data_IF_196953889577
#
_entry.id   IF_196953889577
#
_cell.length_a   1.000
_cell.length_b   1.000
_cell.length_c   1.000
_cell.angle_alpha   90.00
_cell.angle_beta   90.00
_cell.angle_gamma   90.00
#
_symmetry.space_group_name_H-M   'P 1'
#
loop_
_entity.id
_entity.type
_entity.pdbx_description
1 polymer ?
#
# COMPACT_ATOMS: atom_id res chain seq x y z
N UNK A 1 -23.08 -18.19 -25.39
CA UNK A 1 -22.50 -17.26 -26.53
C UNK A 1 -22.25 -15.89 -26.03
N UNK A 2 -22.90 -14.90 -25.28
CA UNK A 2 -22.46 -13.68 -24.95
C UNK A 2 -21.72 -13.21 -23.92
N UNK A 3 -21.75 -14.07 -22.86
CA UNK A 3 -20.76 -14.35 -21.79
C UNK A 3 -19.62 -14.04 -22.13
N UNK A 4 -18.77 -14.81 -22.78
CA UNK A 4 -17.59 -15.09 -23.48
C UNK A 4 -17.38 -13.93 -23.87
N UNK A 5 -18.25 -13.06 -25.08
CA UNK A 5 -17.72 -11.52 -25.70
C UNK A 5 -17.36 -11.02 -25.03
N UNK A 6 -18.43 -10.40 -24.07
CA UNK A 6 -17.79 -9.68 -22.80
C UNK A 6 -16.43 -9.78 -21.98
N UNK A 7 -16.93 -10.83 -21.46
CA UNK A 7 -15.27 -11.35 -20.67
C UNK A 7 -13.88 -10.85 -21.22
N UNK A 8 -14.35 -11.46 -23.20
CA UNK A 8 -12.67 -10.65 -23.72
C UNK A 8 -12.66 -9.42 -23.82
N UNK A 9 -13.77 -8.62 -24.00
CA UNK A 9 -13.80 -7.49 -24.78
C UNK A 9 -13.53 -6.92 -22.90
N UNK A 10 -13.62 -6.92 -22.07
CA UNK A 10 -13.28 -6.73 -20.67
C UNK A 10 -11.64 -6.55 -20.37
N UNK A 11 -11.23 -7.90 -20.90
CA UNK A 11 -9.77 -8.37 -21.05
C UNK A 11 -9.18 -7.22 -21.80
N UNK A 12 -9.46 -7.11 -22.69
CA UNK A 12 -8.70 -6.25 -23.53
C UNK A 12 -8.47 -4.83 -22.72
N UNK A 13 -9.80 -4.09 -22.16
CA UNK A 13 -9.31 -2.95 -21.72
C UNK A 13 -8.87 -2.90 -21.06
N UNK A 14 -8.95 -3.80 -19.48
CA UNK A 14 -8.49 -4.23 -18.66
C UNK A 14 -6.67 -4.29 -18.81
N UNK A 15 -6.37 -4.73 -19.79
CA UNK A 15 -5.13 -5.17 -20.62
C UNK A 15 -4.59 -4.00 -21.10
N UNK A 16 -5.30 -3.06 -21.91
CA UNK A 16 -5.04 -2.17 -22.26
C UNK A 16 -4.97 -0.98 -21.42
N UNK A 17 -5.54 -0.50 -20.42
CA UNK A 17 -5.43 0.18 -19.16
C UNK A 17 -4.01 0.06 -18.41
N UNK A 18 -4.36 -1.45 -18.01
CA UNK A 18 -2.42 -1.80 -17.63
C UNK A 18 -1.78 -1.41 -18.18
N UNK A 19 -1.49 -1.77 -19.57
CA UNK A 19 -0.36 -1.51 -20.71
C UNK A 19 -0.15 -0.10 -20.44
N UNK A 20 -1.08 1.17 -20.95
CA UNK A 20 -1.01 2.47 -20.79
C UNK A 20 -0.70 2.72 -19.63
N UNK A 21 -0.50 2.10 -18.25
CA UNK A 21 -0.22 2.43 -17.10
C UNK A 21 1.36 2.09 -16.98
N UNK A 22 1.57 0.61 -17.55
CA UNK A 22 3.15 0.13 -17.25
C UNK A 22 3.80 1.22 -18.25
N UNK A 23 3.29 0.85 -19.31
CA UNK A 23 4.40 1.62 -20.23
C UNK A 23 4.13 3.65 -20.10
N UNK A 24 3.50 4.01 -19.42
CA UNK A 24 3.61 5.14 -18.91
C UNK A 24 4.87 5.68 -18.42
N UNK A 25 4.36 4.26 -17.45
CA UNK A 25 5.35 4.48 -15.88
C UNK A 25 7.16 3.67 -16.29
N UNK A 26 7.23 3.07 -17.26
CA UNK A 26 8.24 2.62 -17.84
C UNK A 26 8.94 3.63 -18.91
N UNK A 27 8.20 4.27 -19.88
CA UNK A 27 8.83 5.09 -20.53
C UNK A 27 9.22 6.42 -19.82
N UNK A 28 8.67 6.55 -18.67
CA UNK A 28 9.33 7.73 -18.02
C UNK A 28 10.34 7.15 -17.03
N UNK A 29 10.53 5.99 -16.44
CA UNK A 29 11.33 5.67 -15.69
C UNK A 29 12.94 6.12 -15.62
N UNK A 30 13.67 6.26 -16.77
CA UNK A 30 14.94 7.37 -17.05
C UNK A 30 14.56 8.68 -17.26
N UNK A 31 13.65 9.06 -17.60
CA UNK A 31 13.29 10.17 -18.05
C UNK A 31 12.04 11.37 -16.97
N UNK A 32 12.05 10.56 -15.90
CA UNK A 32 11.60 11.57 -14.81
C UNK A 32 12.83 12.49 -14.41
N UNK A 33 14.09 11.93 -13.91
CA UNK A 33 15.22 13.06 -14.22
C UNK A 33 15.41 13.85 -14.89
N UNK A 34 15.02 13.64 -16.38
CA UNK A 34 14.94 14.89 -17.35
C UNK A 34 13.37 15.26 -17.49
N UNK A 35 12.88 14.72 -16.95
CA UNK A 35 11.15 15.56 -17.10
C UNK A 35 11.07 16.72 -15.90
N UNK A 36 11.41 16.82 -15.21
CA UNK A 36 11.28 17.14 -13.99
C UNK A 36 12.23 18.73 -14.29
N UNK A 37 12.85 18.54 -15.24
CA UNK A 37 13.62 19.83 -16.16
C UNK A 37 12.68 20.01 -17.72
N UNK A 38 12.13 19.70 -18.03
CA UNK A 38 10.85 20.17 -19.10
C UNK A 38 9.41 20.46 -18.87
N UNK A 39 9.29 20.24 -17.36
CA UNK A 39 8.04 20.88 -16.99
C UNK A 39 7.11 20.59 -16.10
N UNK A 40 6.21 21.32 -15.41
CA UNK A 40 5.22 20.52 -14.45
C UNK A 40 4.13 19.70 -15.22
N UNK A 41 3.92 20.05 -16.24
CA UNK A 41 2.94 19.84 -17.13
C UNK A 41 2.73 18.34 -17.28
N UNK A 42 4.29 17.76 -17.59
CA UNK A 42 4.27 15.98 -18.01
C UNK A 42 3.67 15.17 -16.62
N UNK A 43 4.26 15.96 -15.23
CA UNK A 43 3.97 15.49 -13.91
C UNK A 43 2.15 15.28 -13.60
N UNK A 44 1.78 16.58 -14.26
CA UNK A 44 0.45 17.03 -13.76
C UNK A 44 -0.71 15.97 -15.29
N UNK A 45 -0.40 15.48 -16.46
CA UNK A 45 -0.72 14.72 -17.34
C UNK A 45 -0.92 13.36 -16.69
N UNK A 46 0.64 12.66 -16.20
CA UNK A 46 0.53 11.32 -15.71
C UNK A 46 -0.44 10.77 -14.71
N UNK A 47 -0.39 11.83 -14.10
CA UNK A 47 -1.18 12.11 -12.71
C UNK A 47 -2.69 11.73 -12.71
N UNK A 48 -3.63 12.52 -14.00
CA UNK A 48 -4.71 12.48 -14.18
C UNK A 48 -4.69 10.71 -15.40
N UNK A 49 -3.72 10.81 -15.93
CA UNK A 49 -3.59 9.34 -16.56
C UNK A 49 -4.23 7.93 -15.56
N UNK A 50 -3.18 8.28 -14.02
CA UNK A 50 -3.21 7.22 -13.05
C UNK A 50 -4.39 7.56 -12.33
N UNK A 51 -5.40 8.45 -11.76
CA UNK A 51 -6.47 8.89 -11.61
C UNK A 51 -7.31 8.23 -12.62
N UNK A 52 -7.38 8.53 -13.69
CA UNK A 52 -8.80 8.05 -14.29
C UNK A 52 -8.81 6.36 -14.56
N UNK A 53 -7.31 5.80 -14.79
CA UNK A 53 -7.05 4.87 -14.65
C UNK A 53 -8.06 3.98 -13.61
N UNK A 54 -7.23 4.66 -12.68
CA UNK A 54 -7.78 3.77 -11.12
C UNK A 54 -8.99 3.90 -10.67
N UNK A 55 -10.13 5.05 -11.65
CA UNK A 55 -11.04 5.17 -11.28
C UNK A 55 -12.17 4.38 -12.08
N UNK A 56 -11.36 4.04 -12.97
CA UNK A 56 -11.88 2.39 -13.82
C UNK A 56 -11.64 1.28 -12.67
N UNK A 57 -10.48 1.34 -12.18
CA UNK A 57 -10.25 -0.21 -11.64
C UNK A 57 -11.14 -0.29 -10.37
N UNK A 58 -11.19 0.81 -9.74
CA UNK A 58 -12.47 1.48 -8.28
C UNK A 58 -13.47 0.59 -9.10
N UNK A 59 -13.81 1.04 -9.86
CA UNK A 59 -15.18 0.91 -10.11
C UNK A 59 -15.49 -0.97 -11.00
N UNK A 60 -14.47 -1.67 -11.52
CA UNK A 60 -14.43 -2.93 -11.70
C UNK A 60 -14.44 -3.87 -10.91
N UNK A 61 -13.63 -3.33 -9.61
CA UNK A 61 -13.70 -3.91 -8.18
C UNK A 61 -14.49 -4.15 -7.77
N UNK A 62 -15.09 -2.79 -7.96
CA UNK A 62 -16.52 -2.99 -6.33
C UNK A 62 -17.83 -3.16 -8.04
N UNK A 63 -17.75 -3.19 -8.98
CA UNK A 63 -19.19 -3.92 -9.37
C UNK A 63 -19.17 -5.53 -9.76
N UNK A 64 -19.56 -6.44 -8.85
CA UNK A 64 -19.71 -7.37 -9.06
C UNK A 64 -20.78 -7.93 -10.04
N UNK A 65 -21.65 -7.20 -9.78
CA UNK A 65 -23.21 -7.72 -10.31
C UNK A 65 -23.05 -8.08 -11.73
N UNK A 66 -22.18 -6.75 -12.78
CA UNK A 66 -21.86 -7.24 -14.12
C UNK A 66 -20.72 -7.60 -14.69
N UNK A 67 -19.56 -7.91 -13.89
CA UNK A 67 -17.98 -8.17 -14.10
C UNK A 67 -17.64 -8.89 -13.49
N UNK A 68 -17.51 -10.36 -13.83
CA UNK A 68 -16.26 -11.27 -13.39
C UNK A 68 -15.21 -10.84 -13.66
N UNK A 69 -14.22 -10.36 -12.41
CA UNK A 69 -12.63 -10.47 -12.34
C UNK A 69 -12.32 -11.59 -12.33
N UNK A 70 -11.14 -12.00 -13.03
CA UNK A 70 -10.28 -13.52 -12.82
C UNK A 70 -9.13 -13.11 -12.38
N UNK A 71 -8.35 -13.98 -11.65
CA UNK A 71 -7.08 -14.13 -10.88
C UNK A 71 -5.68 -13.23 -12.46
N UNK A 72 -6.13 -13.69 -13.08
CA UNK A 72 -5.24 -13.03 -14.49
C UNK A 72 -5.36 -11.20 -14.44
N UNK A 73 -7.00 -10.75 -14.04
CA UNK A 73 -6.78 -9.24 -13.91
C UNK A 73 -6.55 -8.87 -12.92
N UNK A 74 -6.49 -9.53 -11.84
CA UNK A 74 -5.53 -8.95 -10.56
C UNK A 74 -4.27 -8.78 -10.64
N UNK A 75 -3.62 -10.01 -11.40
CA UNK A 75 -1.98 -9.99 -11.94
C UNK A 75 -2.00 -9.01 -12.83
N UNK A 76 -2.59 -8.53 -13.88
CA UNK A 76 -2.41 -7.48 -14.30
C UNK A 76 -2.70 -6.20 -14.11
N UNK A 77 -3.67 -6.05 -13.06
CA UNK A 77 -3.50 -5.00 -12.13
C UNK A 77 -2.04 -4.73 -11.13
N UNK A 78 -2.02 -5.73 -10.46
CA UNK A 78 -0.66 -5.46 -10.00
C UNK A 78 0.62 -5.45 -9.96
N UNK A 79 0.91 -6.11 -11.62
CA UNK A 79 1.73 -5.56 -12.17
C UNK A 79 1.77 -4.23 -12.90
N UNK A 80 0.93 -3.76 -13.43
CA UNK A 80 0.66 -2.59 -13.68
C UNK A 80 1.10 -1.25 -12.30
N UNK A 81 0.61 -1.55 -11.06
CA UNK A 81 1.30 -1.31 -9.95
C UNK A 81 2.74 -0.99 -9.40
N UNK A 82 3.26 -1.85 -9.88
CA UNK A 82 4.56 -2.57 -9.37
C UNK A 82 5.26 -0.96 -9.86
N UNK A 83 5.37 -0.36 -10.78
CA UNK A 83 6.30 0.65 -11.32
C UNK A 83 5.95 2.17 -10.75
N UNK A 84 4.54 2.60 -10.11
CA UNK A 84 3.89 3.35 -9.76
C UNK A 84 4.02 3.09 -8.10
N UNK A 85 4.35 1.62 -7.40
CA UNK A 85 4.69 1.53 -5.91
C UNK A 85 6.26 1.66 -5.63
N UNK A 86 7.54 1.51 -6.77
CA UNK A 86 8.45 1.71 -6.77
C UNK A 86 8.89 3.18 -6.41
N UNK A 87 9.94 3.59 -5.62
CA UNK A 87 10.52 4.75 -4.89
C UNK A 87 10.50 6.10 -5.57
N UNK A 88 9.36 6.68 -5.89
CA UNK A 88 9.64 8.27 -6.57
C UNK A 88 10.10 9.22 -5.36
N UNK A 89 11.10 8.39 -4.46
CA UNK A 89 11.84 9.07 -3.80
C UNK A 89 13.08 9.61 -3.76
N UNK A 90 13.38 10.69 -3.75
CA UNK A 90 14.91 11.71 -3.62
C UNK A 90 15.20 12.52 -4.14
N UNK A 91 14.60 12.78 -5.61
CA UNK A 91 15.35 13.61 -6.59
C UNK A 91 14.70 14.49 -7.15
N UNK A 92 13.35 14.58 -6.73
CA UNK A 92 12.37 15.71 -7.44
C UNK A 92 12.07 16.93 -6.28
N UNK A 93 11.95 18.07 -7.00
CA UNK A 93 11.43 18.79 -6.57
C UNK A 93 9.79 18.93 -5.86
N UNK A 94 9.33 20.05 -5.00
CA UNK A 94 8.40 20.16 -4.26
C UNK A 94 7.04 19.53 -5.02
N UNK A 95 7.28 19.73 -5.91
CA UNK A 95 6.01 19.38 -6.76
C UNK A 95 5.68 17.94 -7.61
N UNK A 96 7.35 17.53 -7.79
CA UNK A 96 7.07 16.03 -7.89
C UNK A 96 6.92 14.99 -6.44
N UNK A 97 7.19 15.45 -5.61
CA UNK A 97 6.94 14.66 -4.36
C UNK A 97 5.50 15.00 -3.82
N UNK A 98 5.16 16.10 -3.94
CA UNK A 98 3.26 16.16 -4.03
C UNK A 98 2.92 15.22 -4.80
N UNK A 99 2.96 14.71 -6.02
CA UNK A 99 2.45 13.87 -7.06
C UNK A 99 2.85 12.33 -6.78
N UNK A 100 4.09 12.16 -6.18
CA UNK A 100 4.29 10.93 -5.41
C UNK A 100 3.70 10.53 -4.27
N UNK A 101 3.08 11.44 -3.74
CA UNK A 101 2.48 11.14 -2.05
C UNK A 101 1.06 10.92 -3.10
N UNK A 102 0.26 11.48 -3.95
CA UNK A 102 -1.27 11.47 -4.55
C UNK A 102 -0.77 9.60 -5.31
N UNK A 103 0.39 9.29 -6.31
CA UNK A 103 0.43 8.28 -6.76
C UNK A 103 0.31 7.22 -5.39
N UNK A 104 1.06 7.45 -4.32
CA UNK A 104 1.41 5.86 -3.39
C UNK A 104 -0.37 6.17 -2.63
N UNK A 105 -0.84 7.17 -2.12
CA UNK A 105 -2.14 7.00 -1.99
C UNK A 105 -3.24 6.21 -3.04
N UNK A 106 -3.09 6.68 -4.20
CA UNK A 106 -4.07 5.68 -4.69
C UNK A 106 -3.52 4.59 -5.54
N UNK A 107 -2.20 3.61 -4.77
CA UNK A 107 -1.66 2.60 -5.05
C UNK A 107 -2.94 1.84 -4.27
N UNK A 108 -2.26 2.70 -3.00
CA UNK A 108 -2.92 2.18 -1.52
C UNK A 108 -4.70 1.68 -1.72
N UNK A 109 -4.92 2.70 -2.39
CA UNK A 109 -6.37 2.22 -2.50
C UNK A 109 -7.00 1.65 -3.28
N UNK A 110 -6.22 1.16 -4.53
CA UNK A 110 -6.25 -0.06 -5.19
C UNK A 110 -6.09 -1.30 -4.50
N UNK A 111 -4.96 -1.24 -3.80
CA UNK A 111 -4.63 -2.44 -2.87
C UNK A 111 -5.64 -2.38 -2.29
N UNK A 112 -6.14 -1.81 -1.25
CA UNK A 112 -7.35 -2.19 -0.15
C UNK A 112 -8.58 -2.50 -0.34
N UNK A 113 -8.66 -2.06 -1.96
CA UNK A 113 -10.01 -2.61 -2.96
C UNK A 113 -10.12 -3.69 -3.41
N UNK A 114 -8.67 -4.49 -3.67
CA UNK A 114 -8.60 -5.51 -3.99
C UNK A 114 -8.49 -6.46 -2.96
N UNK A 115 -7.76 -6.03 -1.72
CA UNK A 115 -7.65 -6.95 -0.08
C UNK A 115 -9.42 -7.26 -0.09
N UNK A 116 -9.84 -6.16 0.18
CA UNK A 116 -11.65 -6.53 0.87
C UNK A 116 -12.47 -6.87 -0.13
N UNK A 117 -12.05 -6.75 -1.92
CA UNK A 117 -13.33 -7.62 -2.00
C UNK A 117 -12.92 -8.73 -3.05
N UNK A 118 -11.78 -8.97 -3.38
CA UNK A 118 -11.69 -9.85 -4.47
C UNK A 118 -9.89 -10.53 -4.14
N UNK A 119 -9.81 -10.55 -2.83
CA UNK A 119 -8.89 -11.64 -1.92
C UNK A 119 -8.42 -12.73 -2.27
N UNK A 120 -9.61 -13.57 -2.27
CA UNK A 120 -9.73 -14.88 -2.58
C UNK A 120 -9.36 -15.24 -4.26
N UNK A 121 -9.50 -14.36 -4.87
CA UNK A 121 -9.00 -14.29 -6.65
C UNK A 121 -7.01 -13.89 -6.70
N UNK A 122 -6.80 -13.36 -5.27
CA UNK A 122 -5.30 -13.43 -5.05
C UNK A 122 -4.71 -14.33 -4.63
N UNK A 123 -5.02 -15.24 -4.23
CA UNK A 123 -5.00 -16.17 -3.47
C UNK A 123 -3.66 -16.76 -4.16
N UNK A 124 -3.34 -17.41 -4.97
CA UNK A 124 -2.06 -17.43 -5.48
C UNK A 124 -0.83 -16.60 -6.20
N UNK A 125 -1.35 -15.38 -6.04
CA UNK A 125 -0.80 -14.12 -6.07
C UNK A 125 -0.57 -13.03 -4.28
N UNK A 126 -1.03 -13.54 -3.67
CA UNK A 126 -0.55 -13.50 -2.28
C UNK A 126 1.23 -12.71 -1.80
N UNK A 127 1.82 -13.70 -2.20
CA UNK A 127 3.32 -13.17 -2.32
C UNK A 127 3.23 -11.54 -3.07
N UNK A 128 3.05 -11.71 -4.37
CA UNK A 128 3.29 -10.33 -5.30
C UNK A 128 2.49 -9.34 -4.50
N UNK A 129 0.98 -9.43 -4.28
CA UNK A 129 0.25 -8.02 -3.41
C UNK A 129 1.28 -7.71 -2.92
N UNK A 130 1.78 -8.67 -1.08
CA UNK A 130 2.23 -8.49 -0.14
C UNK A 130 3.51 -7.40 -0.36
N UNK A 131 4.71 -7.76 -1.79
CA UNK A 131 6.18 -7.32 -2.21
C UNK A 131 5.30 -5.64 -2.38
N UNK A 132 4.26 -5.43 -3.03
CA UNK A 132 3.83 -4.05 -3.23
C UNK A 132 3.68 -3.63 -1.52
N UNK A 133 2.65 -3.74 -1.15
CA UNK A 133 2.56 -3.58 0.40
C UNK A 133 3.81 -3.44 0.90
N UNK A 134 4.88 -4.41 1.39
CA UNK A 134 5.88 -4.09 1.98
C UNK A 134 6.66 -2.82 1.44
N UNK A 135 6.83 -2.94 0.36
CA UNK A 135 7.59 -1.31 -0.87
C UNK A 135 7.16 -0.05 -0.07
N UNK A 136 5.81 -0.15 -0.22
CA UNK A 136 4.98 1.46 0.55
C UNK A 136 5.35 1.46 1.20
N UNK A 137 5.36 0.17 2.25
CA UNK A 137 5.74 0.23 3.55
C UNK A 137 7.23 0.90 3.65
N UNK A 138 8.03 0.53 3.31
CA UNK A 138 9.11 1.06 3.17
C UNK A 138 9.65 2.27 3.04
N UNK A 139 8.75 2.55 1.64
CA UNK A 139 8.18 4.25 1.05
C UNK A 139 8.52 4.99 2.13
N UNK A 140 6.93 4.70 2.91
CA UNK A 140 6.34 5.12 4.33
C UNK A 140 7.94 5.88 4.59
N UNK A 141 8.53 4.89 5.30
CA UNK A 141 9.57 5.11 6.46
C UNK A 141 10.96 6.05 5.91
N UNK A 142 11.08 5.77 4.68
CA UNK A 142 12.00 6.80 3.86
C UNK A 142 11.35 8.15 4.17
N UNK A 143 10.33 8.23 3.52
CA UNK A 143 10.01 9.39 3.54
C UNK A 143 9.90 10.41 4.74
N UNK A 144 9.87 9.45 5.87
CA UNK A 144 9.99 9.93 7.30
C UNK A 144 10.88 10.60 7.46
N UNK A 145 12.08 8.99 7.17
CA UNK A 145 13.45 9.92 7.69
C UNK A 145 14.27 11.01 6.80
N UNK A 146 13.23 11.24 5.52
CA UNK A 146 13.67 12.57 4.91
C UNK A 146 13.42 13.64 5.19
N UNK A 147 12.17 13.67 5.98
CA UNK A 147 11.64 15.09 6.86
C UNK A 147 12.57 15.77 7.13
N UNK A 148 12.58 17.48 7.21
CA UNK A 148 13.19 17.48 7.72
C UNK A 148 13.30 17.58 9.24
N UNK A 149 14.43 17.87 9.91
CA UNK A 149 14.62 17.95 11.09
C UNK A 149 14.51 18.93 12.30
N UNK A 150 13.55 20.39 12.00
CA UNK A 150 13.17 21.57 12.03
C UNK A 150 12.20 21.79 13.13
N UNK A 151 12.42 22.31 14.16
CA UNK A 151 11.25 22.94 15.11
C UNK A 151 9.59 22.87 14.37
N UNK A 152 9.67 22.78 13.17
CA UNK A 152 8.46 23.04 12.34
C UNK A 152 8.15 22.15 11.74
N UNK A 153 8.95 21.06 11.80
CA UNK A 153 8.57 20.15 10.69
C UNK A 153 6.67 19.52 10.96
N UNK A 154 6.16 19.73 11.66
CA UNK A 154 4.63 19.40 12.24
C UNK A 154 3.76 20.01 10.82
N UNK A 155 4.59 21.15 10.61
CA UNK A 155 3.97 22.07 9.83
C UNK A 155 4.63 21.91 8.12
N UNK A 156 5.13 21.08 8.15
CA UNK A 156 5.78 20.48 6.74
C UNK A 156 4.54 20.01 5.96
N UNK A 157 4.72 20.58 4.90
CA UNK A 157 3.29 19.80 3.43
C UNK A 157 3.69 18.32 3.16
N UNK A 158 5.19 18.22 3.41
CA UNK A 158 6.08 16.86 3.72
C UNK A 158 5.67 15.79 4.31
N UNK A 159 5.42 16.46 5.70
CA UNK A 159 4.46 15.70 6.85
C UNK A 159 3.22 15.37 7.02
N UNK A 160 2.59 16.31 6.59
CA UNK A 160 1.12 16.62 6.09
C UNK A 160 0.54 15.10 5.19
N UNK A 161 1.31 15.06 4.04
CA UNK A 161 0.80 14.74 2.83
C UNK A 161 1.81 12.95 3.22
N UNK A 162 2.95 12.65 4.10
CA UNK A 162 3.12 11.45 4.77
C UNK A 162 2.47 11.39 5.72
N UNK A 163 1.28 11.80 6.47
CA UNK A 163 0.35 11.08 7.39
C UNK A 163 -0.57 10.62 6.50
N UNK A 164 -1.26 11.30 5.40
CA UNK A 164 -2.31 10.80 4.22
C UNK A 164 -1.42 9.60 3.74
N UNK A 165 -0.11 9.25 3.88
CA UNK A 165 -0.35 7.76 2.70
C UNK A 165 0.05 6.96 4.35
N UNK A 166 0.03 7.32 5.35
CA UNK A 166 0.04 6.34 6.55
C UNK A 166 -1.04 6.07 6.43
N UNK A 167 -2.22 6.96 6.27
CA UNK A 167 -3.60 6.51 6.48
C UNK A 167 -4.03 5.62 5.27
N UNK A 168 -3.87 6.10 4.49
CA UNK A 168 -4.06 4.97 3.07
C UNK A 168 -3.62 3.98 3.15
N UNK A 169 -2.29 3.60 3.90
CA UNK A 169 -1.74 2.57 4.05
C UNK A 169 -2.60 1.43 4.95
N UNK A 170 -2.93 2.40 5.57
CA UNK A 170 -3.75 1.71 6.94
C UNK A 170 -4.68 1.38 6.53
N UNK A 171 -5.75 1.43 5.40
CA UNK A 171 -6.32 0.91 5.50
C UNK A 171 -6.50 -0.15 4.29
N UNK A 172 -4.88 -0.29 3.74
CA UNK A 172 -4.64 -1.57 3.27
C UNK A 172 -4.32 -2.63 4.19
N UNK A 173 -3.97 -2.34 5.45
CA UNK A 173 -3.53 -3.39 6.34
C UNK A 173 -4.88 -3.48 7.26
N UNK A 174 -6.19 -3.10 7.41
CA UNK A 174 -6.99 -2.82 8.06
C UNK A 174 -7.85 -3.98 6.98
N UNK A 175 -7.80 -3.97 5.46
CA UNK A 175 -8.31 -5.03 4.70
C UNK A 175 -7.77 -6.10 5.16
N UNK A 176 -6.61 -6.40 5.05
CA UNK A 176 -5.53 -7.37 5.06
C UNK A 176 -6.29 -8.52 6.75
N UNK A 177 -6.37 -7.71 7.49
CA UNK A 177 -6.75 -7.95 9.09
C UNK A 177 -8.07 -7.77 9.11
N UNK A 178 -8.61 -8.20 8.05
CA UNK A 178 -10.38 -9.30 7.93
C UNK A 178 -10.26 -10.12 8.26
N UNK A 179 -10.90 -10.77 9.89
CA UNK A 179 -10.97 -12.19 9.68
C UNK A 179 -11.45 -13.48 8.84
N UNK A 180 -12.54 -12.73 8.39
CA UNK A 180 -12.84 -13.51 7.08
C UNK A 180 -11.71 -14.44 6.31
N UNK A 181 -11.01 -13.71 6.11
CA UNK A 181 -9.52 -13.73 5.24
C UNK A 181 -8.86 -14.16 5.81
N UNK A 182 -8.62 -14.05 7.55
CA UNK A 182 -7.19 -14.66 8.38
C UNK A 182 -6.48 -15.96 7.62
N UNK A 183 -7.14 -16.97 7.26
CA UNK A 183 -6.25 -18.31 6.96
C UNK A 183 -6.09 -18.40 5.85
N UNK A 184 -5.78 -17.07 4.84
CA UNK A 184 -5.52 -16.85 3.50
C UNK A 184 -4.09 -16.35 3.66
N UNK A 185 -4.25 -15.21 4.56
CA UNK A 185 -3.02 -14.23 5.01
C UNK A 185 -2.50 -14.12 6.19
N UNK A 186 -2.08 -15.34 7.54
CA UNK A 186 -2.06 -15.59 8.35
C UNK A 186 -0.33 -15.88 8.24
N UNK A 187 0.08 -16.37 7.23
CA UNK A 187 1.27 -17.04 6.47
C UNK A 187 2.13 -15.41 6.51
N UNK A 188 1.38 -14.55 6.08
CA UNK A 188 1.97 -13.69 5.14
C UNK A 188 2.07 -12.21 5.68
N UNK A 189 0.80 -11.80 6.85
CA UNK A 189 0.68 -10.60 7.39
C UNK A 189 2.11 -10.61 8.66
N UNK A 190 2.67 -11.42 9.07
CA UNK A 190 3.78 -11.54 9.65
C UNK A 190 4.92 -10.67 9.01
N UNK A 191 5.04 -11.03 8.04
CA UNK A 191 5.77 -9.89 7.47
C UNK A 191 5.72 -8.95 7.42
N UNK A 192 4.48 -8.29 7.29
CA UNK A 192 4.36 -6.55 7.62
C UNK A 192 4.47 -6.33 8.51
N UNK A 193 4.23 -7.59 9.72
CA UNK A 193 4.20 -6.83 11.10
C UNK A 193 5.63 -6.62 11.39
N UNK A 194 6.56 -7.71 11.00
CA UNK A 194 8.09 -7.94 11.10
C UNK A 194 8.95 -6.41 10.70
N UNK A 195 8.15 -6.47 9.11
CA UNK A 195 9.13 -5.25 8.40
C UNK A 195 8.59 -3.62 9.39
N UNK A 196 7.42 -3.54 9.57
CA UNK A 196 7.14 -2.78 10.77
C UNK A 196 8.05 -2.54 11.92
N UNK A 197 8.00 -3.56 12.64
CA UNK A 197 8.63 -3.07 13.65
C UNK A 197 10.48 -2.93 13.51
N UNK A 198 10.87 -3.77 12.51
CA UNK A 198 12.19 -2.68 12.33
C UNK A 198 12.66 -1.87 11.83
N UNK A 199 11.74 -1.15 11.11
CA UNK A 199 11.39 0.48 10.43
C UNK A 199 10.99 1.29 11.95
N UNK A 200 10.39 0.80 12.63
CA UNK A 200 10.14 1.41 14.02
C UNK A 200 11.74 0.93 14.64
N UNK A 201 12.10 0.40 15.03
CA UNK A 201 12.87 0.36 15.86
C UNK A 201 14.26 0.78 15.22
N UNK A 202 14.24 1.35 13.98
CA UNK A 202 15.39 1.92 13.41
C UNK A 202 15.46 3.69 13.14
N UNK A 203 13.71 3.80 13.12
CA UNK A 203 13.29 5.31 13.27
C UNK A 203 11.84 5.34 14.01
N UNK A 204 12.46 5.83 15.68
CA UNK A 204 10.81 5.98 16.84
C UNK A 204 10.15 6.78 16.22
N UNK A 205 9.08 6.61 16.25
CA UNK A 205 7.85 7.15 15.10
C UNK A 205 6.98 8.42 16.39
N UNK A 206 6.86 9.49 15.72
CA UNK A 206 6.51 10.36 16.86
C UNK A 206 4.56 9.71 16.64
N UNK A 207 4.25 11.03 17.99
CA UNK A 207 2.79 10.38 17.96
C UNK A 207 1.66 10.12 16.85
N UNK A 208 1.64 11.21 16.17
CA UNK A 208 0.73 11.59 14.97
C UNK A 208 1.41 10.49 13.87
N UNK A 209 2.79 10.05 13.24
CA UNK A 209 2.73 8.59 12.63
C UNK A 209 2.21 7.92 13.11
N UNK A 210 2.14 7.32 14.84
CA UNK A 210 1.89 5.83 15.54
C UNK A 210 0.41 6.23 15.46
N UNK A 211 -0.59 7.72 15.59
CA UNK A 211 -2.22 7.61 15.49
C UNK A 211 -2.12 6.73 13.68
N UNK A 212 -1.48 7.50 13.44
CA UNK A 212 -1.83 6.98 11.78
C UNK A 212 -1.54 5.57 11.15
N UNK A 213 -0.74 4.60 11.68
CA UNK A 213 -0.36 3.94 11.33
C UNK A 213 -0.49 2.38 12.60
N UNK A 214 -0.48 2.63 13.77
CA UNK A 214 -0.76 1.73 14.46
C UNK A 214 -2.12 1.08 14.27
N UNK A 215 -3.34 1.51 14.22
CA UNK A 215 -4.50 0.41 13.87
C UNK A 215 -4.61 -0.35 12.68
N UNK A 216 -4.13 -0.44 11.76
CA UNK A 216 -3.27 -0.73 10.57
C UNK A 216 -2.64 -2.32 11.02
N UNK A 217 -1.49 -1.45 11.75
CA UNK A 217 -0.86 -2.82 12.35
C UNK A 217 -1.48 -3.87 13.13
N UNK A 218 -2.51 -3.32 14.12
CA UNK A 218 -3.17 -4.08 15.32
C UNK A 218 -4.20 -5.09 14.25
N UNK A 219 -4.74 -4.21 13.67
CA UNK A 219 -5.60 -5.41 12.33
C UNK A 219 -4.61 -6.10 12.06
N UNK A 220 -3.31 -6.52 11.54
CA UNK A 220 -2.54 -7.26 11.18
C UNK A 220 -2.17 -8.40 11.98
N UNK A 221 -2.09 -8.00 13.72
CA UNK A 221 -1.75 -8.55 14.81
C UNK A 221 -3.08 -9.24 15.03
N UNK A 222 -4.02 -9.01 15.09
CA UNK A 222 -5.38 -9.64 15.30
C UNK A 222 -5.43 -11.07 14.38
N UNK A 223 -4.94 -11.09 13.13
CA UNK A 223 -4.89 -12.10 12.08
C UNK A 223 -4.06 -12.93 12.25
N UNK A 224 -3.00 -12.54 13.15
CA UNK A 224 -1.94 -13.61 13.05
C UNK A 224 -1.87 -14.60 14.71
N UNK A 225 -1.94 -15.75 14.54
CA UNK A 225 -1.82 -16.94 15.79
C UNK A 225 -1.17 -16.54 16.78
N UNK A 226 -0.85 -17.51 18.00
CA UNK A 226 0.24 -16.83 18.79
C UNK A 226 1.51 -17.54 18.32
N UNK A 227 1.24 -18.49 17.39
CA UNK A 227 2.56 -19.56 16.55
C UNK A 227 3.14 -18.18 15.52
N UNK A 228 2.42 -17.93 14.78
CA UNK A 228 3.11 -16.42 13.72
C UNK A 228 3.93 -15.45 14.73
N UNK A 229 2.49 -14.72 15.61
CA UNK A 229 3.73 -14.11 16.67
C UNK A 229 5.02 -14.47 17.52
N UNK A 230 5.14 -15.62 17.84
CA UNK A 230 6.26 -15.96 18.35
C UNK A 230 7.34 -16.65 17.11
N UNK A 231 6.91 -16.20 16.59
CA UNK A 231 8.13 -16.43 15.04
C UNK A 231 8.33 -15.08 14.65
N UNK A 232 7.63 -14.20 14.52
CA UNK A 232 7.75 -12.62 13.97
C UNK A 232 9.02 -12.40 15.19
N UNK A 233 8.60 -12.56 16.41
CA UNK A 233 9.14 -11.84 17.75
C UNK A 233 10.78 -12.63 17.71
N UNK A 234 10.77 -14.19 17.75
CA UNK A 234 12.24 -14.77 17.45
C UNK A 234 13.27 -13.71 16.08
N UNK A 235 12.51 -13.93 15.22
CA UNK A 235 13.33 -13.07 14.17
C UNK A 235 13.77 -11.96 13.93
N UNK A 236 13.25 -10.88 15.08
CA UNK A 236 13.92 -9.31 14.98
C UNK A 236 14.70 -9.14 16.29
N UNK A 237 16.01 -8.47 15.62
CA UNK A 237 16.50 -7.62 16.81
C UNK A 237 16.02 -6.84 17.94
N UNK A 238 17.03 -6.23 18.64
CA UNK A 238 16.55 -6.09 20.27
C UNK A 238 15.30 -4.59 19.76
N UNK A 239 15.63 -4.05 19.19
CA UNK A 239 15.12 -2.60 18.69
C UNK A 239 13.76 -3.10 18.40
N UNK A 240 13.61 -3.68 16.92
CA UNK A 240 12.56 -4.37 17.10
C UNK A 240 11.85 -5.31 17.97
N UNK A 241 12.60 -6.05 18.90
CA UNK A 241 11.77 -6.70 19.81
C UNK A 241 11.04 -5.92 20.84
N UNK A 242 11.81 -4.75 21.44
CA UNK A 242 11.24 -3.99 21.94
C UNK A 242 10.18 -3.08 21.41
N UNK A 243 9.78 -2.61 20.16
CA UNK A 243 9.03 -2.49 19.74
C UNK A 243 7.72 -3.23 19.28
N UNK A 244 7.75 -4.56 19.07
CA UNK A 244 7.43 -5.57 19.06
C UNK A 244 5.96 -6.26 20.34
N UNK A 245 7.14 -5.98 21.45
CA UNK A 245 6.49 -6.27 22.43
C UNK A 245 5.70 -5.09 22.95
N UNK A 246 5.83 -3.80 22.61
CA UNK A 246 5.44 -2.61 23.42
C UNK A 246 3.90 -2.73 22.32
N UNK A 247 3.95 -2.78 21.37
CA UNK A 247 2.39 -3.13 20.28
C UNK A 247 1.46 -4.47 20.57
N UNK A 248 2.47 -5.96 20.80
CA UNK A 248 1.51 -6.48 21.53
C UNK A 248 0.65 -5.84 22.92
N UNK A 249 1.43 -5.20 23.46
CA UNK A 249 0.83 -4.71 24.84
C UNK A 249 -0.15 -3.47 24.56
N UNK A 250 0.11 -2.90 23.42
CA UNK A 250 -0.98 -1.75 23.81
C UNK A 250 -1.91 -2.32 22.80
N UNK A 251 -1.88 -3.63 21.54
CA UNK A 251 -2.66 -4.07 21.12
C UNK A 251 -3.76 -4.94 22.03
N UNK A 252 -3.48 -5.46 22.97
CA UNK A 252 -3.83 -6.41 24.29
C UNK A 252 -5.07 -5.13 24.64
N UNK A 253 -4.23 -3.89 25.33
CA UNK A 253 -5.06 -3.22 26.12
C UNK A 253 -6.29 -2.36 25.36
N UNK A 254 -5.96 -1.82 24.57
CA UNK A 254 -6.57 -0.95 23.39
C UNK A 254 -7.66 -1.20 22.24
N UNK A 255 -7.37 -2.23 21.80
CA UNK A 255 -7.51 -2.69 20.49
C UNK A 255 -8.61 -4.08 20.68
N UNK A 256 -8.00 -4.71 21.19
CA UNK A 256 -8.72 -6.11 21.03
C UNK A 256 -10.08 -6.06 21.67
N UNK A 257 -10.03 -5.03 23.10
CA UNK A 257 -11.31 -4.94 23.37
C UNK A 257 -12.60 -4.18 23.20
N UNK A 258 -12.25 -3.48 21.54
CA UNK A 258 -12.84 -2.27 21.21
C UNK A 258 -13.95 -3.01 20.18
N UNK A 259 -13.97 -4.19 19.82
CA UNK A 259 -14.97 -4.79 19.11
C UNK A 259 -15.32 -5.73 19.17
N UNK A 260 -16.20 -5.92 20.73
CA UNK A 260 -16.93 -6.65 21.54
C UNK A 260 -18.60 -6.06 22.21
N UNK A 261 -18.37 -4.53 21.43
CA UNK A 261 -19.56 -3.74 22.16
C UNK A 261 -20.55 -2.99 20.69
#
# INVERSE_FOLDING_TARGET
GTSSKRARILHKHISAICHACASATQSFSPLWINLTSRGADASEWLFDVIEKATGVIEILIQNQRGITLRGSHCSLILHALTPLATPLTLRHGRKGRMASYKIFIVVCHVLALLANHRLLLLARKIPAFLKHVLTLLDHLFKSWQNLPNSKYRTRSIDYHASLECAGALTRVFQALGNREHAKLVNKYVPYIVHSFALGVGSLPLDGMQKTAIVPGIHALIDVCSEVERKQTFANLNDGGKAVFKALIVDYKQNYKFSGDA
#
